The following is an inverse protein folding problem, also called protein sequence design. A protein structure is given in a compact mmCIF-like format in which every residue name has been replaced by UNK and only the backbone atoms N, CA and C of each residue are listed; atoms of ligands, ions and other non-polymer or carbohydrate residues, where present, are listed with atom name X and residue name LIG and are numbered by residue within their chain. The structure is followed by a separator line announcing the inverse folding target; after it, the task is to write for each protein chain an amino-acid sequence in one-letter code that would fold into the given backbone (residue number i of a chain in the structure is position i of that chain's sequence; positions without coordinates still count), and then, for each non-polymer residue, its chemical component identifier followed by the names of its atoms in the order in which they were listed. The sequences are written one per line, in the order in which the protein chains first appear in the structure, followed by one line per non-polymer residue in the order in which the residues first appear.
data_IF_350820126610
#
_entry.id   IF_350820126610
#
_cell.length_a   1.000
_cell.length_b   1.000
_cell.length_c   1.000
_cell.angle_alpha   90.00
_cell.angle_beta   90.00
_cell.angle_gamma   90.00
#
_symmetry.space_group_name_H-M   'P 1'
#
loop_
_entity.id
_entity.type
_entity.pdbx_description
1 polymer ?
#
# COMPACT_ATOMS: atom_id res chain seq x y z
N UNK A 1 -18.05 -2.34 -5.62
CA UNK A 1 -17.00 -1.40 -4.83
C UNK A 1 -17.51 -0.41 -5.67
N UNK A 2 -18.34 0.78 -5.52
CA UNK A 2 -18.28 2.20 -6.29
C UNK A 2 -16.71 3.06 -5.46
N UNK A 3 -15.67 3.33 -6.46
CA UNK A 3 -14.16 4.32 -6.18
C UNK A 3 -15.02 5.61 -6.13
N UNK A 4 -16.15 6.38 -5.20
CA UNK A 4 -15.66 7.38 -5.03
C UNK A 4 -14.42 8.35 -4.25
N UNK A 5 -14.00 9.09 -4.99
CA UNK A 5 -12.69 10.00 -5.07
C UNK A 5 -11.75 9.21 -4.18
N UNK A 6 -10.68 8.80 -4.97
CA UNK A 6 -9.82 8.07 -4.36
C UNK A 6 -9.05 9.39 -3.08
N UNK A 7 -8.81 8.72 -2.03
CA UNK A 7 -8.09 9.67 -1.20
C UNK A 7 -6.77 9.77 -2.05
N UNK A 8 -6.37 11.27 -2.20
CA UNK A 8 -5.25 11.60 -3.04
C UNK A 8 -3.91 11.16 -2.91
N UNK A 9 -3.49 10.68 -1.68
CA UNK A 9 -2.77 9.65 -1.25
C UNK A 9 -2.64 8.44 -2.01
N UNK A 10 -3.40 7.84 -1.80
CA UNK A 10 -3.65 6.30 -2.92
C UNK A 10 -3.82 7.16 -4.61
N UNK A 11 -4.33 7.81 -4.49
CA UNK A 11 -4.64 8.11 -6.25
C UNK A 11 -3.02 8.85 -6.62
N UNK A 12 -2.24 9.24 -5.74
CA UNK A 12 -1.29 9.77 -5.76
C UNK A 12 0.12 8.60 -6.27
N UNK A 13 -0.11 7.18 -5.73
CA UNK A 13 0.89 6.14 -6.09
C UNK A 13 0.06 5.69 -7.57
N UNK A 14 -0.67 5.97 -7.81
CA UNK A 14 -1.37 4.75 -9.17
C UNK A 14 -1.14 6.24 -10.16
N UNK A 15 -1.30 6.90 -10.03
CA UNK A 15 -1.09 7.49 -10.92
C UNK A 15 0.22 7.76 -12.18
N UNK A 16 1.32 7.63 -11.69
CA UNK A 16 2.75 7.08 -12.20
C UNK A 16 2.30 6.17 -13.04
N UNK A 17 1.79 5.36 -12.88
CA UNK A 17 1.52 3.82 -13.21
C UNK A 17 0.70 3.50 -13.98
N UNK A 18 -0.49 5.20 -14.07
CA UNK A 18 -1.72 4.71 -15.34
C UNK A 18 -1.53 4.07 -16.59
N UNK A 19 -1.75 3.70 -17.46
CA UNK A 19 -1.51 3.23 -18.80
C UNK A 19 -2.97 3.83 -19.47
N UNK A 20 -2.98 4.29 -21.03
CA UNK A 20 -4.21 4.96 -21.30
C UNK A 20 -5.56 4.31 -21.17
N UNK A 21 -5.52 2.73 -20.56
CA UNK A 21 -7.18 2.29 -20.64
C UNK A 21 -7.62 2.48 -19.19
N UNK A 22 -6.36 2.83 -18.24
CA UNK A 22 -7.01 3.22 -16.70
C UNK A 22 -7.54 4.40 -16.93
N UNK A 23 -6.90 5.64 -17.55
CA UNK A 23 -7.67 6.85 -17.75
C UNK A 23 -8.61 7.03 -18.33
N UNK A 24 -9.52 6.11 -18.71
CA UNK A 24 -10.51 5.70 -20.08
C UNK A 24 -11.52 5.47 -18.65
N UNK A 25 -11.28 5.23 -17.50
CA UNK A 25 -12.44 4.64 -16.02
C UNK A 25 -12.54 5.37 -15.50
N UNK A 26 -12.07 6.53 -15.30
CA UNK A 26 -12.46 8.13 -14.94
C UNK A 26 -14.07 8.31 -15.47
N UNK A 27 -14.70 8.19 -14.47
CA UNK A 27 -16.21 9.01 -14.58
C UNK A 27 -16.58 10.17 -15.28
N UNK A 28 -15.64 11.44 -15.17
CA UNK A 28 -15.71 12.36 -16.01
C UNK A 28 -14.51 12.31 -16.79
N UNK A 29 -14.26 13.03 -18.18
CA UNK A 29 -13.40 13.51 -18.84
C UNK A 29 -12.76 14.46 -17.79
N UNK A 30 -11.68 13.75 -17.40
CA UNK A 30 -10.58 15.00 -16.83
C UNK A 30 -9.84 14.95 -17.78
N UNK A 31 -9.22 16.49 -18.36
CA UNK A 31 -7.89 16.49 -18.52
C UNK A 31 -6.41 16.68 -18.06
N UNK A 32 -6.54 17.29 -16.60
CA UNK A 32 -5.44 17.27 -15.93
C UNK A 32 -5.88 17.19 -14.58
N UNK A 33 -4.89 16.54 -13.98
CA UNK A 33 -5.38 16.02 -12.68
C UNK A 33 -4.19 16.70 -11.72
N UNK A 34 -4.44 17.13 -10.65
CA UNK A 34 -3.57 18.14 -9.51
C UNK A 34 -3.70 17.62 -8.10
N UNK A 35 -2.68 16.94 -7.81
CA UNK A 35 -2.47 16.70 -6.34
C UNK A 35 -1.61 17.41 -5.74
N UNK A 36 -2.53 18.11 -4.73
CA UNK A 36 -1.84 18.54 -3.40
C UNK A 36 -0.97 18.07 -2.55
N UNK A 37 0.11 17.65 -3.09
CA UNK A 37 1.70 16.91 -2.14
C UNK A 37 2.56 18.28 -1.97
N UNK A 38 3.15 18.10 -1.01
CA UNK A 38 4.57 19.32 -0.65
C UNK A 38 5.06 19.76 -2.39
N UNK A 39 4.85 18.64 -3.19
CA UNK A 39 5.54 19.34 -4.59
C UNK A 39 4.18 18.98 -5.28
N UNK A 40 3.70 20.08 -6.20
CA UNK A 40 2.45 19.40 -6.59
C UNK A 40 2.97 19.00 -7.80
N UNK A 41 1.97 18.04 -8.09
CA UNK A 41 2.65 16.86 -9.66
C UNK A 41 1.06 17.04 -10.38
N UNK A 42 1.94 17.46 -11.74
CA UNK A 42 0.50 17.70 -12.71
C UNK A 42 0.62 16.67 -13.37
N UNK A 43 -0.97 16.03 -13.78
CA UNK A 43 -0.70 14.81 -14.49
C UNK A 43 -2.02 15.34 -16.09
N UNK A 44 -1.79 14.93 -17.01
CA UNK A 44 -2.09 15.24 -18.33
C UNK A 44 -2.82 14.14 -18.76
N UNK A 45 -4.19 14.04 -19.22
CA UNK A 45 -4.66 12.82 -19.76
C UNK A 45 -4.19 12.75 -20.90
N UNK A 46 -3.63 11.45 -21.15
CA UNK A 46 -3.16 11.19 -22.55
C UNK A 46 -4.33 11.66 -23.84
N UNK A 47 -3.55 12.12 -25.37
CA UNK A 47 -4.34 12.07 -26.47
C UNK A 47 -4.98 11.14 -26.79
N UNK A 48 -4.93 10.13 -26.87
CA UNK A 48 -5.51 8.89 -27.59
C UNK A 48 -6.65 8.24 -26.30
N UNK A 49 -7.21 8.53 -25.37
CA UNK A 49 -7.81 8.09 -24.13
C UNK A 49 -9.21 8.05 -24.96
N UNK A 50 -9.55 6.71 -25.12
CA UNK A 50 -11.32 6.49 -25.32
C UNK A 50 -12.23 7.31 -24.41
N UNK A 51 -13.20 7.83 -24.49
CA UNK A 51 -14.44 8.17 -23.55
C UNK A 51 -14.96 6.57 -22.85
N UNK A 52 -14.78 6.79 -21.14
CA UNK A 52 -15.12 5.93 -20.37
C UNK A 52 -16.46 5.07 -20.87
N UNK A 53 -16.59 4.04 -21.47
CA UNK A 53 -17.85 3.45 -21.49
C UNK A 53 -17.60 1.76 -20.39
N UNK A 54 -17.96 1.98 -19.29
CA UNK A 54 -19.01 0.72 -19.05
C UNK A 54 -19.56 1.39 -17.60
N UNK A 55 -20.84 0.52 -17.38
CA UNK A 55 -21.55 0.70 -16.31
C UNK A 55 -21.05 -0.35 -15.01
N UNK A 56 -20.04 -0.90 -15.26
CA UNK A 56 -19.27 -1.83 -14.54
C UNK A 56 -18.19 -0.78 -13.49
N UNK A 57 -17.95 -1.09 -12.34
CA UNK A 57 -17.45 -0.60 -11.29
C UNK A 57 -15.27 -0.63 -12.15
N UNK A 58 -14.56 -0.02 -12.27
CA UNK A 58 -13.28 0.25 -11.94
C UNK A 58 -12.50 -1.07 -10.91
N UNK A 59 -12.32 -1.74 -11.63
CA UNK A 59 -10.71 -2.74 -11.37
C UNK A 59 -9.80 -2.41 -11.43
N UNK A 60 -8.93 -2.57 -10.33
CA UNK A 60 -7.55 -2.29 -10.52
C UNK A 60 -6.95 -3.72 -11.19
N UNK A 61 -6.07 -3.03 -12.50
CA UNK A 61 -5.51 -4.31 -12.94
C UNK A 61 -4.10 -3.99 -11.92
N UNK A 62 -3.01 -5.78 -12.70
CA UNK A 62 -2.52 -6.10 -12.30
C UNK A 62 -1.19 -5.35 -11.57
N UNK A 63 -1.00 -4.06 -12.70
CA UNK A 63 0.16 -3.31 -13.02
C UNK A 63 -0.41 -2.15 -11.78
N UNK A 64 -1.49 -1.56 -11.82
CA UNK A 64 -1.98 -0.45 -10.54
C UNK A 64 -1.87 -1.05 -9.09
N UNK A 65 -2.33 -2.69 -8.79
CA UNK A 65 -1.98 -3.27 -7.84
C UNK A 65 -0.56 -3.50 -7.46
N UNK A 66 0.21 -3.82 -8.33
CA UNK A 66 1.77 -3.81 -8.17
C UNK A 66 2.13 -2.70 -7.63
N UNK A 67 1.86 -1.07 -8.30
CA UNK A 67 2.07 0.23 -7.97
C UNK A 67 1.60 0.53 -6.44
N UNK A 68 0.12 -0.15 -6.16
CA UNK A 68 -0.05 -0.13 -4.99
C UNK A 68 1.24 -0.41 -4.14
N UNK A 69 0.91 -2.25 -4.08
CA UNK A 69 1.82 -2.98 -2.75
C UNK A 69 2.97 -2.23 -2.93
N UNK A 70 3.63 -1.66 -3.73
CA UNK A 70 5.05 -1.08 -3.69
C UNK A 70 5.18 0.43 -3.33
N UNK A 71 3.95 0.99 -3.15
CA UNK A 71 4.29 2.05 -2.48
C UNK A 71 4.53 2.26 -0.91
N UNK A 72 5.11 3.22 -0.69
CA UNK A 72 5.67 3.50 0.97
C UNK A 72 4.34 3.62 1.53
N UNK A 73 3.07 4.26 1.26
CA UNK A 73 2.01 4.27 2.07
C UNK A 73 1.42 2.97 2.17
N UNK A 74 1.02 2.36 1.19
CA UNK A 74 0.18 1.03 1.46
C UNK A 74 1.11 0.56 2.67
N UNK A 75 2.90 0.34 2.56
CA UNK A 75 4.17 -0.73 2.94
C UNK A 75 3.48 0.02 5.22
N UNK A 76 3.55 1.34 4.85
CA UNK A 76 2.96 2.32 6.11
C UNK A 76 1.55 1.87 6.57
N UNK A 77 0.60 1.71 5.89
CA UNK A 77 -0.28 1.24 6.33
C UNK A 77 -1.05 0.03 6.95
N UNK A 78 -0.09 -1.16 6.15
CA UNK A 78 0.10 -2.14 6.59
C UNK A 78 1.22 -2.54 7.91
N UNK A 79 1.99 -2.18 7.88
CA UNK A 79 2.88 -2.02 9.17
C UNK A 79 2.24 -1.28 10.31
N UNK A 80 1.34 -0.36 10.02
CA UNK A 80 0.38 0.03 11.09
C UNK A 80 -0.28 -1.23 11.74
N UNK A 81 -1.11 -2.22 10.64
CA UNK A 81 -2.63 -2.95 11.02
C UNK A 81 -1.41 -4.34 11.84
N UNK A 82 -1.00 -4.50 10.90
CA UNK A 82 0.53 -5.56 12.19
C UNK A 82 0.76 -5.18 13.51
N UNK A 83 1.18 -3.77 13.19
CA UNK A 83 1.58 -3.29 14.64
C UNK A 83 0.40 -3.12 15.65
N UNK A 84 -0.30 -2.57 15.38
CA UNK A 84 -1.56 -2.09 16.19
C UNK A 84 -2.35 -4.07 16.63
N UNK A 85 -2.51 -4.84 15.60
CA UNK A 85 -2.72 -6.23 15.95
C UNK A 85 -1.66 -6.61 17.19
N UNK A 86 -0.42 -6.88 17.09
CA UNK A 86 0.59 -7.04 18.11
C UNK A 86 0.25 -6.30 19.95
N UNK A 87 -0.19 -4.70 19.75
CA UNK A 87 -0.40 -3.88 20.85
C UNK A 87 -2.00 -4.53 21.28
N UNK A 88 -2.21 -4.99 20.72
CA UNK A 88 -3.77 -5.62 21.26
C UNK A 88 -3.81 -7.09 21.94
N UNK A 89 -3.16 -7.73 21.07
CA UNK A 89 -2.87 -9.21 21.46
C UNK A 89 -1.98 -9.89 22.25
N UNK A 90 -0.39 -8.98 21.64
CA UNK A 90 0.95 -9.47 22.28
C UNK A 90 1.63 -8.22 23.13
N UNK A 91 0.83 -7.74 23.98
CA UNK A 91 1.13 -5.77 24.65
C UNK A 91 2.43 -6.27 25.13
N UNK A 92 3.28 -6.88 25.81
CA UNK A 92 4.22 -6.97 26.53
C UNK A 92 5.07 -7.18 25.43
N UNK A 93 4.82 -8.70 24.72
CA UNK A 93 6.12 -8.24 23.35
C UNK A 93 6.18 -7.26 22.78
N UNK A 94 5.07 -6.56 22.27
CA UNK A 94 5.16 -4.86 21.75
C UNK A 94 6.03 -4.16 22.17
N UNK A 95 5.70 -3.95 23.59
CA UNK A 95 6.69 -3.04 24.69
C UNK A 95 8.11 -3.07 24.32
N UNK A 96 8.87 -4.28 24.20
CA UNK A 96 10.04 -5.16 23.80
C UNK A 96 10.28 -4.48 22.53
N UNK A 97 9.31 -4.96 21.48
CA UNK A 97 10.04 -4.30 20.21
C UNK A 97 10.02 -3.22 19.59
N UNK A 98 9.21 -2.29 20.52
CA UNK A 98 9.49 -0.81 20.21
C UNK A 98 10.29 -0.02 21.34
N UNK A 99 11.08 -0.81 21.50
CA UNK A 99 12.41 0.25 22.30
C UNK A 99 13.62 0.08 21.29
N UNK A 100 13.69 1.65 21.03
CA UNK A 100 13.16 2.86 21.24
C UNK A 100 11.96 2.42 20.66
N UNK A 101 11.16 3.81 21.05
CA UNK A 101 9.52 4.20 20.85
C UNK A 101 9.68 4.37 19.38
N UNK A 102 8.85 3.57 18.64
CA UNK A 102 8.64 3.71 16.94
C UNK A 102 9.46 2.52 16.67
N UNK A 103 10.33 1.84 16.90
CA UNK A 103 11.07 0.49 16.52
C UNK A 103 10.48 -0.50 16.12
N UNK A 104 9.04 -0.49 16.80
CA UNK A 104 8.39 -2.23 16.25
C UNK A 104 7.83 -2.22 14.48
N UNK A 105 6.90 -0.91 14.36
CA UNK A 105 6.93 0.21 13.19
C UNK A 105 7.69 0.10 11.80
N UNK A 106 9.10 0.53 12.52
CA UNK A 106 10.54 0.26 11.16
C UNK A 106 10.46 -1.23 11.26
N UNK A 107 10.23 -1.86 11.97
CA UNK A 107 11.35 -3.38 12.25
C UNK A 107 10.02 -4.17 11.06
N UNK A 108 8.84 -3.83 11.44
CA UNK A 108 7.60 -4.50 10.74
C UNK A 108 7.52 -3.88 8.96
N UNK A 109 7.66 -2.36 9.00
CA UNK A 109 8.37 -2.21 7.30
C UNK A 109 9.45 -2.43 6.99
N UNK A 110 10.51 -3.09 7.70
CA UNK A 110 11.58 -3.61 7.01
C UNK A 110 11.15 -4.78 6.63
N UNK A 111 10.65 -5.38 7.25
CA UNK A 111 10.43 -7.16 7.07
C UNK A 111 8.92 -6.60 5.79
N UNK A 112 8.66 -6.49 5.88
CA UNK A 112 7.38 -6.12 4.30
C UNK A 112 8.23 -5.87 3.34
N UNK A 113 9.18 -5.03 3.24
CA UNK A 113 10.17 -4.26 2.08
C UNK A 113 11.20 -5.63 1.37
N UNK A 114 11.50 -6.49 2.64
CA UNK A 114 12.61 -7.52 2.63
C UNK A 114 11.47 -8.07 1.63
N UNK A 115 10.16 -9.02 1.64
CA UNK A 115 9.75 -9.58 1.39
C UNK A 115 9.31 -8.85 -0.30
N UNK A 116 8.52 -7.82 -0.38
CA UNK A 116 8.99 -7.20 -1.59
C UNK A 116 10.22 -7.26 -2.73
N UNK A 117 11.49 -7.37 -1.79
CA UNK A 117 12.55 -6.86 -2.82
C UNK A 117 12.65 -8.68 -3.15
N UNK A 118 12.00 -9.73 -2.38
CA UNK A 118 12.56 -10.96 -2.94
C UNK A 118 11.03 -11.20 -4.02
N UNK A 119 9.78 -10.43 -4.35
CA UNK A 119 8.82 -10.49 -5.43
C UNK A 119 7.91 -11.73 -4.53
N UNK A 120 7.79 -11.11 -3.10
CA UNK A 120 7.16 -12.36 -2.59
C UNK A 120 5.78 -11.02 -2.56
N UNK A 121 4.68 -11.61 -3.03
CA UNK A 121 3.17 -11.15 -2.32
C UNK A 121 3.23 -10.56 -0.64
N UNK A 122 2.99 -9.07 -0.21
CA UNK A 122 2.99 -8.74 1.00
C UNK A 122 1.34 -8.91 1.35
N UNK A 123 0.54 -8.83 0.31
CA UNK A 123 -1.05 -8.40 0.37
C UNK A 123 -1.64 -9.35 1.62
N UNK A 124 -1.02 -10.58 1.60
CA UNK A 124 -2.06 -11.47 2.52
C UNK A 124 -0.96 -11.41 3.92
N UNK A 125 0.01 -10.95 4.23
CA UNK A 125 1.14 -10.81 5.41
C UNK A 125 -0.11 -10.31 6.66
N UNK A 126 0.53 -10.78 7.66
CA UNK A 126 -0.29 -10.58 9.14
C UNK A 126 0.66 -10.46 10.43
N UNK A 127 -0.33 -9.94 11.37
CA UNK A 127 0.76 -10.04 12.51
C UNK A 127 1.18 -12.08 12.91
N UNK A 128 0.45 -12.56 12.75
CA UNK A 128 0.90 -14.21 12.86
C UNK A 128 1.91 -14.68 12.14
N UNK A 129 2.10 -14.41 10.75
CA UNK A 129 3.21 -14.53 9.81
C UNK A 129 4.86 -13.58 10.31
N UNK A 130 4.55 -12.61 10.91
CA UNK A 130 5.40 -11.35 11.52
C UNK A 130 6.24 -12.02 13.10
N UNK A 131 5.31 -12.55 13.61
CA UNK A 131 5.36 -13.32 14.98
C UNK A 131 6.15 -14.55 14.76
N UNK A 132 5.53 -15.50 13.09
CA UNK A 132 6.53 -17.02 13.08
C UNK A 132 7.68 -16.28 12.74
N UNK A 133 7.94 -15.52 11.95
CA UNK A 133 9.37 -15.22 11.55
C UNK A 133 10.25 -14.74 12.98
N UNK A 134 9.74 -14.06 13.70
CA UNK A 134 10.49 -13.58 15.29
C UNK A 134 11.05 -15.52 15.78
N UNK A 135 10.01 -16.13 15.92
CA UNK A 135 10.42 -17.15 16.82
C UNK A 135 11.59 -18.28 16.13
N UNK A 136 11.44 -17.87 14.47
CA UNK A 136 12.45 -18.81 13.78
C UNK A 136 13.54 -17.98 13.91
N UNK A 137 14.11 -17.00 13.75
CA UNK A 137 14.98 -16.05 14.33
C UNK A 137 15.34 -16.01 15.81
N UNK A 138 14.75 -16.01 16.71
CA UNK A 138 14.88 -16.31 17.99
C UNK A 138 14.64 -17.32 18.81
N UNK A 139 14.83 -18.48 18.19
CA UNK A 139 14.37 -19.62 18.77
C UNK A 139 14.37 -19.72 20.83
N UNK A 140 13.37 -20.01 21.06
CA UNK A 140 13.31 -19.92 22.57
C UNK A 140 13.79 -21.10 23.09
N UNK A 141 15.49 -20.86 23.44
CA UNK A 141 15.33 -21.90 24.61
C UNK A 141 15.15 -22.14 26.17
N UNK A 142 14.54 -23.12 25.21
CA UNK A 142 13.79 -24.20 27.08
C UNK A 142 14.99 -24.91 27.62
#
# INVERSE_FOLDING_TARGET
MILRSMDPRILNQLLPAMIISDWSGFLTPVSELMIDAPEPQIYSRPENCGKGGSEQPFVLDSHLLYAWHHSDYALQGMASVIGDNLWENHGKLAIKLDKPRGKLQEQITHWLKTHLGNGDDISNLTSADYLQMLNEQYPTTG
#
